data_IF_175082327906
#
_entry.id   IF_175082327906
#
_cell.length_a   1.000
_cell.length_b   1.000
_cell.length_c   1.000
_cell.angle_alpha   90.00
_cell.angle_beta   90.00
_cell.angle_gamma   90.00
#
_symmetry.space_group_name_H-M   'P 1'
#
loop_
_entity.id
_entity.type
_entity.pdbx_description
1 polymer ?
#
# COMPACT_ATOMS: atom_id res chain seq x y z
N UNK A 1 0.13 -14.00 15.86
CA UNK A 1 -0.35 -13.00 16.37
C UNK A 1 0.67 -11.76 16.44
N UNK A 2 0.20 -10.65 15.99
CA UNK A 2 1.65 -9.86 15.41
C UNK A 2 1.20 -8.05 16.50
N UNK A 3 2.40 -7.39 16.62
CA UNK A 3 2.08 -5.83 16.56
C UNK A 3 2.20 -5.35 15.56
N UNK A 4 1.06 -4.56 15.18
CA UNK A 4 1.66 -3.50 13.98
C UNK A 4 2.45 -1.96 14.32
N UNK A 5 3.20 -1.37 13.71
CA UNK A 5 3.21 -0.12 13.78
C UNK A 5 3.10 0.26 12.58
N UNK A 6 2.46 1.42 13.90
CA UNK A 6 0.90 2.45 13.05
C UNK A 6 1.59 3.55 12.53
N UNK A 7 2.91 3.78 12.13
CA UNK A 7 3.48 4.79 11.60
C UNK A 7 4.06 4.33 9.85
N UNK A 8 2.87 5.00 9.63
CA UNK A 8 2.93 4.55 7.44
C UNK A 8 3.94 5.63 7.04
N UNK A 9 5.35 6.01 7.24
CA UNK A 9 6.17 6.23 7.14
C UNK A 9 7.67 5.61 6.28
N UNK A 10 7.77 5.45 5.37
CA UNK A 10 9.09 5.14 4.75
C UNK A 10 10.18 6.11 5.16
N UNK A 11 10.24 6.89 5.69
CA UNK A 11 11.41 8.29 5.97
C UNK A 11 11.23 8.50 7.68
N UNK A 12 10.76 7.46 8.15
CA UNK A 12 10.37 8.03 9.64
C UNK A 12 11.73 7.85 10.62
N UNK A 13 13.12 7.33 10.16
CA UNK A 13 14.28 7.43 10.74
C UNK A 13 15.18 8.36 9.94
N UNK A 14 15.16 8.53 8.70
CA UNK A 14 15.78 9.49 7.85
C UNK A 14 15.37 11.13 7.54
N UNK A 15 14.71 11.46 7.39
CA UNK A 15 14.05 12.97 7.22
C UNK A 15 13.14 13.10 8.24
N UNK A 16 12.36 12.04 8.75
CA UNK A 16 11.36 12.35 9.78
C UNK A 16 9.99 12.58 9.26
N UNK A 17 8.98 12.60 10.18
CA UNK A 17 7.96 12.68 10.16
C UNK A 17 7.34 14.28 10.90
N UNK A 18 6.93 14.71 10.71
CA UNK A 18 5.68 16.12 10.88
C UNK A 18 6.90 17.06 11.51
N UNK A 19 7.73 18.18 11.01
CA UNK A 19 8.55 18.94 11.50
C UNK A 19 10.03 18.31 11.36
N UNK A 20 9.77 17.09 10.61
CA UNK A 20 11.26 16.75 10.80
C UNK A 20 11.63 15.82 11.96
N UNK A 21 11.08 15.49 12.60
CA UNK A 21 10.95 14.64 14.14
C UNK A 21 11.52 13.38 13.43
N UNK A 22 12.54 12.99 13.92
CA UNK A 22 12.59 11.24 13.47
C UNK A 22 12.72 10.31 14.49
N UNK A 23 11.86 9.24 14.11
CA UNK A 23 11.80 8.08 14.91
C UNK A 23 13.37 7.81 15.31
N UNK A 24 13.60 7.33 16.53
CA UNK A 24 14.71 6.54 16.68
C UNK A 24 15.03 5.30 16.52
N UNK A 25 15.74 4.83 15.47
CA UNK A 25 16.32 3.28 15.19
C UNK A 25 16.22 2.42 16.34
N UNK A 26 16.70 2.98 17.50
CA UNK A 26 16.98 2.43 19.04
C UNK A 26 15.56 1.71 19.23
N UNK A 27 14.95 3.06 19.35
CA UNK A 27 13.55 3.06 19.74
C UNK A 27 13.25 1.81 19.03
N UNK A 28 12.82 1.31 18.09
CA UNK A 28 12.05 0.56 17.01
C UNK A 28 13.16 -0.95 16.94
N UNK A 29 14.37 -0.81 17.73
CA UNK A 29 15.01 -2.29 17.92
C UNK A 29 14.56 -2.92 19.04
N UNK A 30 14.58 -1.99 20.53
CA UNK A 30 13.93 -2.15 21.17
C UNK A 30 12.90 -2.84 21.37
N UNK A 31 11.73 -2.10 20.86
CA UNK A 31 10.28 -2.50 20.70
C UNK A 31 10.61 -3.63 19.61
N UNK A 32 11.07 -4.42 18.68
CA UNK A 32 11.44 -5.46 18.26
C UNK A 32 12.04 -6.79 19.24
N UNK A 33 13.20 -6.50 19.90
CA UNK A 33 13.44 -7.65 21.29
C UNK A 33 12.32 -7.31 21.89
N UNK A 34 11.66 -6.65 22.45
CA UNK A 34 10.52 -6.56 23.57
C UNK A 34 8.99 -7.49 23.13
N UNK A 35 8.84 -7.09 21.29
CA UNK A 35 8.03 -7.84 21.10
C UNK A 35 8.40 -9.48 20.42
N UNK A 36 8.91 -9.46 19.68
CA UNK A 36 9.39 -11.13 19.99
C UNK A 36 9.80 -11.72 20.81
N UNK A 37 10.18 -11.81 21.87
CA UNK A 37 10.35 -12.06 23.49
C UNK A 37 9.27 -12.38 23.73
N UNK A 38 8.29 -12.31 23.45
CA UNK A 38 7.02 -12.48 23.67
C UNK A 38 6.32 -13.22 22.70
N UNK A 39 7.31 -14.01 21.86
CA UNK A 39 6.34 -14.72 20.52
C UNK A 39 5.54 -14.15 19.90
N UNK A 40 5.33 -12.83 19.56
CA UNK A 40 5.09 -12.24 18.41
C UNK A 40 5.57 -11.98 17.58
N UNK A 41 4.75 -11.60 16.57
CA UNK A 41 5.80 -10.69 15.00
C UNK A 41 5.54 -9.53 15.28
N UNK A 42 6.49 -8.46 14.37
CA UNK A 42 6.13 -7.49 14.60
C UNK A 42 6.15 -6.81 12.85
N UNK A 43 5.18 -6.27 12.54
CA UNK A 43 4.36 -5.59 11.10
C UNK A 43 4.60 -4.31 11.02
N UNK A 44 4.82 -4.00 9.38
CA UNK A 44 5.20 -2.55 9.31
C UNK A 44 4.06 -2.34 8.20
N UNK A 45 3.47 -1.61 7.68
CA UNK A 45 2.87 -1.13 6.54
C UNK A 45 3.40 0.52 5.97
N UNK A 46 4.26 0.47 5.55
CA UNK A 46 4.68 1.77 5.01
C UNK A 46 4.27 2.57 3.80
N UNK A 47 3.88 3.93 3.69
CA UNK A 47 3.43 4.55 2.71
C UNK A 47 4.65 5.10 2.13
N UNK A 48 4.86 4.41 0.70
CA UNK A 48 6.19 4.79 -0.37
C UNK A 48 6.07 6.24 -1.03
N UNK A 49 4.92 7.02 -0.99
CA UNK A 49 4.61 8.15 -1.63
C UNK A 49 5.18 8.68 -2.50
N UNK A 50 5.49 7.60 -4.17
CA UNK A 50 6.09 7.68 -5.08
C UNK A 50 6.60 8.19 -5.32
N UNK A 51 8.05 7.83 -4.32
CA UNK A 51 9.41 7.71 -4.14
C UNK A 51 9.60 6.59 -4.91
N UNK A 52 10.42 7.04 -5.76
CA UNK A 52 11.79 6.25 -6.75
C UNK A 52 12.33 5.23 -5.68
N UNK A 53 12.75 3.93 -6.52
CA UNK A 53 13.17 2.83 -6.47
C UNK A 53 14.88 3.04 -5.61
N UNK A 54 15.49 3.95 -6.84
CA UNK A 54 16.48 5.00 -6.04
C UNK A 54 17.09 5.79 -4.52
N UNK A 55 15.68 6.23 -4.69
CA UNK A 55 15.06 6.87 -3.28
C UNK A 55 15.05 6.41 -2.09
N UNK A 56 14.16 5.20 -2.82
CA UNK A 56 14.08 4.12 -1.20
C UNK A 56 15.40 3.49 -1.04
N UNK A 57 16.07 3.26 -1.48
CA UNK A 57 17.44 2.55 -1.29
C UNK A 57 18.33 3.25 -0.86
N UNK A 58 18.13 4.66 -1.27
CA UNK A 58 19.45 5.42 -0.58
C UNK A 58 19.18 6.63 0.21
N UNK A 59 17.62 7.01 1.10
CA UNK A 59 17.42 7.84 1.76
C UNK A 59 15.99 7.14 2.33
N UNK A 60 15.36 6.30 2.29
CA UNK A 60 14.29 5.45 3.59
C UNK A 60 15.09 4.54 4.31
N UNK A 61 14.26 4.78 5.32
CA UNK A 61 13.92 3.85 6.12
C UNK A 61 13.85 2.38 6.15
N UNK A 62 13.92 1.98 4.66
CA UNK A 62 13.69 0.36 4.01
C UNK A 62 15.02 0.53 3.14
N UNK A 63 15.87 1.09 3.11
CA UNK A 63 16.94 1.12 2.15
C UNK A 63 18.59 0.30 2.76
N UNK A 64 19.13 0.47 2.18
CA UNK A 64 20.46 -0.39 2.45
C UNK A 64 21.70 1.36 3.00
N UNK A 65 20.90 1.56 4.42
CA UNK A 65 21.57 3.00 4.39
C UNK A 65 21.90 2.54 6.38
N UNK A 66 22.23 3.77 7.32
CA UNK A 66 22.62 3.58 8.25
C UNK A 66 20.78 3.74 9.01
N UNK A 67 20.59 4.51 8.24
CA UNK A 67 18.73 4.76 9.06
C UNK A 67 17.66 3.81 8.33
N UNK A 68 18.66 2.62 7.85
CA UNK A 68 17.62 1.53 7.84
C UNK A 68 17.15 0.59 9.15
N UNK A 69 15.78 0.50 9.39
CA UNK A 69 15.16 -0.24 10.60
C UNK A 69 14.48 -2.09 9.77
N UNK A 70 14.70 -1.73 8.72
CA UNK A 70 14.38 -3.27 7.82
C UNK A 70 14.13 -4.84 8.73
N UNK A 71 15.57 -4.29 9.31
CA UNK A 71 16.10 -6.37 10.32
C UNK A 71 14.99 -6.38 11.51
N UNK A 72 14.31 -5.25 11.94
CA UNK A 72 13.87 -5.20 13.11
C UNK A 72 12.01 -5.67 12.58
N UNK A 73 11.65 -5.86 11.81
CA UNK A 73 10.45 -5.95 11.29
C UNK A 73 10.29 -8.04 10.73
N UNK A 74 9.07 -8.50 11.76
CA UNK A 74 9.44 -9.45 10.43
C UNK A 74 8.54 -9.70 9.14
N UNK A 75 7.70 -9.15 9.08
CA UNK A 75 6.64 -8.58 8.08
C UNK A 75 6.43 -7.25 7.31
N UNK A 76 7.16 -6.89 6.71
CA UNK A 76 7.00 -5.11 5.78
C UNK A 76 5.80 -5.32 4.44
N UNK A 77 5.18 -4.64 4.55
CA UNK A 77 4.05 -4.62 3.36
C UNK A 77 3.79 -3.13 3.19
N UNK A 78 5.07 -2.47 2.09
CA UNK A 78 4.91 -0.73 1.99
C UNK A 78 3.72 -1.13 0.67
N UNK A 79 2.88 0.47 1.04
CA UNK A 79 1.96 0.62 0.10
C UNK A 79 2.35 1.80 -1.06
N UNK A 80 2.45 0.86 -2.40
CA UNK A 80 2.93 1.47 -3.66
C UNK A 80 2.02 2.29 -4.45
N UNK A 81 0.97 2.47 -4.21
CA UNK A 81 0.19 3.41 -5.85
C UNK A 81 -0.87 3.12 -5.72
N UNK A 82 -2.07 2.75 -4.75
CA UNK A 82 -3.64 3.09 -5.07
C UNK A 82 -3.79 4.44 -5.17
N UNK A 83 -3.07 5.81 -3.54
CA UNK A 83 -3.41 6.77 -4.15
C UNK A 83 -2.68 8.03 -4.30
N UNK A 84 -1.62 7.48 -5.14
CA UNK A 84 -0.33 8.30 -5.18
C UNK A 84 -0.74 9.34 -6.57
N UNK A 85 -0.29 10.49 -7.12
CA UNK A 85 -0.54 11.34 -7.73
C UNK A 85 0.95 11.98 -8.24
N UNK A 86 1.41 11.84 -9.67
CA UNK A 86 1.19 11.18 -10.82
C UNK A 86 0.78 9.93 -10.36
N UNK A 87 0.35 9.08 -11.60
CA UNK A 87 0.58 7.47 -11.67
C UNK A 87 0.94 7.25 -12.93
N UNK A 88 2.43 6.37 -13.24
CA UNK A 88 3.07 5.81 -14.21
C UNK A 88 3.06 4.44 -13.81
N UNK A 89 2.49 3.42 -14.72
CA UNK A 89 2.77 2.27 -15.06
C UNK A 89 3.64 1.61 -14.19
N UNK A 90 4.25 2.03 -15.50
CA UNK A 90 5.96 1.89 -16.02
C UNK A 90 6.75 2.15 -14.57
N UNK A 91 6.31 3.40 -13.95
CA UNK A 91 7.26 3.21 -12.60
C UNK A 91 6.64 2.21 -11.17
N UNK A 92 5.31 1.95 -11.70
CA UNK A 92 4.78 0.96 -10.66
C UNK A 92 5.48 -0.39 -10.96
N UNK A 93 5.60 -0.61 -11.89
CA UNK A 93 6.60 -1.93 -12.64
C UNK A 93 7.80 -2.15 -11.76
N UNK A 94 8.45 -0.98 -11.54
CA UNK A 94 10.01 -1.50 -10.86
C UNK A 94 9.65 -1.52 -9.19
N UNK A 95 8.08 -1.61 -8.57
CA UNK A 95 8.06 -1.55 -7.27
C UNK A 95 8.25 -2.73 -6.88
N UNK A 96 6.83 -3.63 -7.60
CA UNK A 96 6.87 -5.52 -7.05
C UNK A 96 8.43 -5.67 -7.35
N UNK A 97 9.21 -5.95 -8.50
CA UNK A 97 10.09 -6.39 -8.68
C UNK A 97 11.33 -5.65 -7.25
N UNK A 98 11.31 -4.65 -7.42
CA UNK A 98 12.12 -4.39 -6.06
C UNK A 98 11.94 -5.04 -4.73
N UNK A 99 10.31 -4.67 -4.28
CA UNK A 99 10.05 -5.38 -3.13
C UNK A 99 10.88 -6.48 -3.07
N UNK A 100 10.33 -8.12 -4.18
CA UNK A 100 11.00 -9.07 -4.13
C UNK A 100 12.22 -8.89 -3.62
N UNK A 101 12.85 -8.45 -4.70
CA UNK A 101 15.26 -8.26 -4.35
C UNK A 101 15.24 -8.02 -3.02
N UNK A 102 14.37 -7.29 -2.32
CA UNK A 102 14.34 -6.86 -0.87
C UNK A 102 13.81 -7.88 0.15
N UNK A 103 13.33 -9.01 -0.11
CA UNK A 103 12.06 -9.61 0.72
C UNK A 103 11.30 -9.02 1.53
N UNK A 104 10.42 -7.50 1.06
CA UNK A 104 10.03 -7.13 1.27
C UNK A 104 8.43 -7.76 0.78
N UNK A 105 7.19 -7.22 1.07
CA UNK A 105 5.82 -7.59 0.94
C UNK A 105 5.02 -6.50 -0.03
N UNK A 106 3.69 -6.92 0.13
CA UNK A 106 3.01 -5.65 -0.82
C UNK A 106 1.72 -5.34 -0.38
N UNK A 107 1.13 -4.15 0.12
CA UNK A 107 0.12 -3.55 0.14
C UNK A 107 -1.09 -3.37 -0.31
N UNK A 108 -1.77 -4.46 -0.82
CA UNK A 108 -3.01 -3.91 -1.95
C UNK A 108 -3.97 -3.14 -1.40
N UNK A 109 -4.07 -1.82 -2.06
CA UNK A 109 -5.75 -0.92 -1.52
C UNK A 109 -6.32 -1.44 -2.67
N UNK A 110 -7.58 -1.34 -2.58
CA UNK A 110 -8.51 -0.28 -3.52
C UNK A 110 -9.56 -0.13 -1.79
N UNK A 111 -10.34 1.40 -2.66
CA UNK A 111 -11.63 1.69 -1.78
C UNK A 111 -12.91 1.83 -2.34
N UNK A 112 -14.13 2.68 -1.77
CA UNK A 112 -15.23 2.34 -2.47
C UNK A 112 -15.96 3.61 -3.84
N UNK A 113 -14.74 3.94 -4.38
CA UNK A 113 -14.59 4.61 -5.70
C UNK A 113 -14.35 3.50 -6.83
N UNK A 114 -14.17 2.55 -6.48
CA UNK A 114 -14.26 1.19 -7.19
C UNK A 114 -15.45 1.05 -7.49
N UNK A 115 -16.74 1.11 -6.24
CA UNK A 115 -18.34 1.17 -6.74
C UNK A 115 -18.55 1.68 -7.56
N UNK A 116 -18.62 2.70 -8.19
CA UNK A 116 -19.28 3.43 -8.73
C UNK A 116 -20.57 3.73 -8.53
N UNK A 117 -20.92 4.63 -7.49
CA UNK A 117 -21.90 4.85 -7.18
C UNK A 117 -22.45 6.09 -7.22
N UNK A 118 -22.91 6.67 -8.34
CA UNK A 118 -24.23 7.72 -8.48
C UNK A 118 -24.48 8.55 -7.77
N UNK A 119 -24.03 9.83 -7.61
CA UNK A 119 -24.52 10.87 -6.82
C UNK A 119 -24.81 12.21 -7.86
N UNK A 120 -25.61 13.12 -7.09
CA UNK A 120 -25.77 14.93 -7.47
C UNK A 120 -25.27 15.22 -6.59
N UNK A 121 -24.86 15.35 -5.47
CA UNK A 121 -24.66 16.06 -4.23
C UNK A 121 -24.05 14.93 -2.97
N UNK A 122 -22.94 15.56 -2.20
CA UNK A 122 -22.70 14.62 -1.37
C UNK A 122 -23.32 13.98 -0.51
N UNK A 123 -24.56 14.23 -0.03
CA UNK A 123 -25.61 13.79 0.38
C UNK A 123 -25.81 12.68 0.08
N UNK A 124 -26.15 12.22 -1.71
CA UNK A 124 -25.91 11.05 -1.58
C UNK A 124 -25.02 9.94 -1.28
N UNK A 125 -23.80 10.19 -1.11
CA UNK A 125 -22.78 9.49 -0.90
C UNK A 125 -22.71 8.63 0.36
N UNK A 126 -22.08 7.79 0.51
CA UNK A 126 -22.08 6.80 2.02
C UNK A 126 -21.12 7.70 2.64
N UNK A 127 -21.29 7.60 4.02
CA UNK A 127 -19.96 8.13 4.80
C UNK A 127 -18.63 8.02 4.90
N UNK A 128 -17.87 9.52 4.78
CA UNK A 128 -16.99 9.58 3.87
C UNK A 128 -16.54 9.50 2.81
N UNK A 129 -17.62 9.68 2.19
CA UNK A 129 -17.47 9.65 0.47
C UNK A 129 -17.89 11.48 0.27
N UNK A 130 -17.58 11.52 -0.82
CA UNK A 130 -18.04 13.15 -1.08
C UNK A 130 -18.67 12.94 -3.23
N UNK A 131 -19.22 13.56 -3.68
CA UNK A 131 -19.39 13.70 -4.74
C UNK A 131 -18.88 14.62 -5.78
N UNK A 132 -18.28 13.93 -6.81
CA UNK A 132 -17.21 14.11 -7.98
C UNK A 132 -17.64 13.54 -9.46
N UNK A 133 -18.05 14.96 -9.95
CA UNK A 133 -18.51 14.21 -11.41
C UNK A 133 -19.38 13.36 -11.30
N UNK A 134 -20.74 13.30 -10.57
CA UNK A 134 -21.54 12.64 -10.72
C UNK A 134 -21.38 10.89 -10.36
N UNK A 135 -19.91 11.07 -9.16
CA UNK A 135 -20.04 9.52 -8.65
C UNK A 135 -19.08 9.71 -7.54
N UNK A 136 -19.61 8.65 -6.24
CA UNK A 136 -18.75 8.91 -5.11
C UNK A 136 -17.32 8.62 -5.06
N UNK A 137 -16.83 9.53 -4.61
CA UNK A 137 -15.30 9.36 -4.61
C UNK A 137 -14.78 9.46 -2.99
N UNK A 138 -14.16 8.09 -2.53
CA UNK A 138 -13.27 8.43 -1.48
C UNK A 138 -12.15 9.04 -1.53
N UNK A 139 -10.90 8.01 -1.57
CA UNK A 139 -9.35 8.38 -1.35
C UNK A 139 -8.69 8.26 -2.55
N UNK A 140 -9.51 7.36 -3.53
CA UNK A 140 -8.77 7.01 -4.44
C UNK A 140 -7.72 8.45 -5.50
N UNK A 141 -6.89 8.08 -5.91
CA UNK A 141 -6.95 8.97 -6.77
C UNK A 141 -7.20 9.71 -7.86
N UNK A 142 -8.32 8.98 -8.09
CA UNK A 142 -9.09 9.01 -9.05
C UNK A 142 -10.52 9.29 -8.80
N UNK A 143 -11.48 9.88 -9.27
CA UNK A 143 -12.94 10.01 -9.04
C UNK A 143 -13.41 8.70 -10.02
N UNK A 144 -13.16 8.56 -11.17
CA UNK A 144 -13.29 7.72 -12.10
C UNK A 144 -13.56 6.08 -11.49
N UNK A 145 -14.62 5.59 -11.76
CA UNK A 145 -14.43 4.38 -11.02
C UNK A 145 -13.91 3.29 -11.79
N UNK A 146 -14.03 3.20 -13.36
CA UNK A 146 -13.27 2.38 -13.98
C UNK A 146 -11.64 2.68 -13.76
N UNK A 147 -10.93 3.92 -13.99
CA UNK A 147 -9.82 3.87 -13.86
C UNK A 147 -9.07 3.27 -12.30
N UNK A 148 -10.44 3.79 -11.48
CA UNK A 148 -9.96 3.28 -9.94
C UNK A 148 -9.83 1.53 -9.96
N UNK A 149 -10.78 1.08 -10.74
CA UNK A 149 -11.08 -0.30 -10.72
C UNK A 149 -9.72 -0.55 -11.05
N UNK A 150 -8.80 -0.16 -12.22
CA UNK A 150 -7.89 -0.76 -13.19
C UNK A 150 -6.77 -0.22 -12.68
N UNK A 151 -6.42 0.97 -11.37
CA UNK A 151 -5.15 0.91 -10.81
C UNK A 151 -5.38 -0.27 -9.60
N UNK A 152 -6.18 -0.57 -9.19
CA UNK A 152 -6.53 -1.73 -8.33
C UNK A 152 -5.98 -3.21 -8.70
N UNK A 153 -6.42 -3.27 -10.26
CA UNK A 153 -6.07 -4.53 -11.30
C UNK A 153 -4.57 -4.57 -11.35
N UNK A 154 -4.35 -3.56 -11.29
CA UNK A 154 -2.56 -3.04 -11.79
C UNK A 154 -1.68 -3.89 -10.57
N UNK A 155 -2.17 -3.52 -9.72
CA UNK A 155 -1.47 -4.59 -9.07
C UNK A 155 -1.17 -6.12 -8.90
N UNK A 156 -2.61 -6.98 -9.54
CA UNK A 156 -2.38 -8.22 -9.93
C UNK A 156 -1.43 -8.20 -11.08
N UNK A 157 -1.80 -7.31 -12.10
CA UNK A 157 -1.26 -7.85 -13.55
C UNK A 157 0.51 -7.27 -13.30
N UNK A 158 0.67 -6.44 -12.32
CA UNK A 158 2.23 -5.57 -12.58
C UNK A 158 3.02 -6.85 -11.90
N UNK A 159 2.85 -7.26 -10.57
CA UNK A 159 3.27 -8.46 -10.11
C UNK A 159 3.64 -9.65 -10.92
N UNK A 160 2.66 -10.20 -11.69
CA UNK A 160 2.46 -11.54 -12.75
C UNK A 160 3.75 -11.00 -13.60
N UNK A 161 3.57 -9.28 -14.24
CA UNK A 161 4.38 -9.40 -15.34
C UNK A 161 5.73 -9.02 -15.37
N UNK A 162 6.29 -8.78 -13.61
CA UNK A 162 7.66 -8.40 -13.26
C UNK A 162 8.41 -9.59 -12.47
N UNK A 163 7.64 -10.14 -11.63
CA UNK A 163 7.76 -11.60 -10.44
C UNK A 163 7.34 -12.89 -10.69
N UNK A 164 6.41 -12.78 -11.96
CA UNK A 164 5.85 -13.75 -12.64
C UNK A 164 4.68 -14.86 -11.62
N UNK A 165 4.06 -14.20 -10.50
CA UNK A 165 3.30 -14.67 -9.47
C UNK A 165 2.72 -13.36 -8.46
N UNK A 166 2.14 -13.58 -7.86
CA UNK A 166 1.78 -12.43 -6.91
C UNK A 166 2.12 -13.15 -5.56
N UNK A 167 3.07 -12.04 -4.91
CA UNK A 167 3.47 -12.14 -3.79
C UNK A 167 3.04 -13.32 -2.48
N UNK A 168 3.63 -14.05 -2.26
CA UNK A 168 2.83 -14.61 -1.25
C UNK A 168 1.87 -14.10 -0.15
N UNK A 169 2.77 -13.36 1.14
CA UNK A 169 2.39 -12.49 1.60
C UNK A 169 2.03 -11.44 1.44
N UNK A 170 0.98 -10.78 1.71
CA UNK A 170 0.23 -9.66 0.99
C UNK A 170 -0.57 -9.01 2.61
N UNK A 171 -0.88 -7.85 2.30
CA UNK A 171 -1.98 -7.37 3.05
C UNK A 171 -2.90 -6.40 2.19
N UNK A 172 -4.53 -6.27 2.98
CA UNK A 172 -4.92 -5.60 1.94
C UNK A 172 -6.15 -4.82 2.98
N UNK A 173 -6.09 -3.65 1.94
CA UNK A 173 -7.04 -2.88 2.30
C UNK A 173 -7.71 -2.31 1.58
N UNK A 174 -9.07 -2.14 2.19
CA UNK A 174 -10.12 -2.52 1.56
C UNK A 174 -11.65 -1.01 1.76
N UNK A 175 -11.23 0.16 3.06
CA UNK A 175 -11.76 0.47 3.38
C UNK A 175 -13.31 -0.42 4.15
N UNK A 176 -14.82 0.80 4.01
CA UNK A 176 -15.35 -0.40 4.94
C UNK A 176 -16.52 -1.06 4.27
N UNK A 177 -16.28 -1.43 3.03
CA UNK A 177 -17.20 -2.17 2.01
C UNK A 177 -17.09 -3.58 1.97
N UNK A 178 -17.58 -4.11 2.32
CA UNK A 178 -17.16 -5.76 1.40
C UNK A 178 -17.58 -6.02 -0.33
N UNK A 179 -18.17 -5.33 -0.62
CA UNK A 179 -18.46 -4.94 -1.57
C UNK A 179 -17.16 -4.76 -3.13
N UNK A 180 -16.42 -4.03 -2.14
CA UNK A 180 -15.16 -3.86 -3.36
C UNK A 180 -14.30 -4.88 -3.35
N UNK A 181 -14.18 -5.86 -2.50
CA UNK A 181 -13.69 -7.16 -2.84
C UNK A 181 -14.07 -8.14 -3.44
N UNK A 182 -16.17 -7.98 -4.21
CA UNK A 182 -16.10 -9.04 -4.88
C UNK A 182 -16.22 -8.27 -6.37
N UNK A 183 -16.46 -7.06 -6.36
CA UNK A 183 -16.21 -6.34 -7.70
C UNK A 183 -14.32 -6.42 -8.08
N UNK A 184 -13.93 -6.37 -7.25
CA UNK A 184 -12.35 -6.60 -7.65
C UNK A 184 -11.81 -8.15 -7.91
N UNK A 185 -12.25 -8.88 -7.11
CA UNK A 185 -12.52 -9.90 -7.92
C UNK A 185 -12.79 -10.53 -8.82
N UNK A 186 -14.40 -10.23 -9.09
CA UNK A 186 -14.86 -10.61 -10.57
C UNK A 186 -13.97 -9.73 -11.85
N UNK A 187 -13.67 -8.77 -11.60
CA UNK A 187 -12.68 -7.67 -12.07
C UNK A 187 -11.30 -8.29 -13.11
N UNK A 188 -10.40 -9.36 -11.78
CA UNK A 188 -9.17 -9.42 -11.76
C UNK A 188 -9.16 -10.81 -12.47
N UNK A 189 -9.95 -11.82 -12.00
CA UNK A 189 -11.09 -12.95 -12.78
C UNK A 189 -10.73 -13.32 -14.32
N UNK A 190 -11.63 -12.18 -14.87
CA UNK A 190 -12.23 -11.99 -16.07
C UNK A 190 -10.88 -11.46 -16.44
N UNK A 191 -10.38 -10.55 -16.28
CA UNK A 191 -9.01 -9.79 -16.87
C UNK A 191 -7.98 -10.29 -16.92
N UNK A 192 -7.51 -11.18 -16.05
CA UNK A 192 -6.35 -11.71 -15.52
C UNK A 192 -6.20 -13.36 -15.45
N UNK A 193 -7.31 -14.11 -15.13
CA UNK A 193 -7.59 -15.22 -14.68
C UNK A 193 -6.72 -15.72 -13.52
N UNK A 194 -7.50 -14.58 -12.53
CA UNK A 194 -6.45 -14.43 -11.23
C UNK A 194 -7.39 -13.64 -10.01
N UNK A 195 -7.47 -14.21 -8.93
CA UNK A 195 -8.53 -13.24 -8.29
C UNK A 195 -7.88 -12.06 -7.51
N UNK A 196 -8.07 -11.07 -7.06
CA UNK A 196 -7.72 -9.98 -6.55
C UNK A 196 -7.22 -10.35 -4.95
N UNK A 197 -7.78 -11.14 -4.29
CA UNK A 197 -7.49 -11.90 -3.10
C UNK A 197 -6.83 -12.95 -3.11
#
# INVERSE_FOLDING_TARGET
>A
MGFYWSLESVIQTTYGYDKGKKVSAELIKEMSEYIKDHGLEFIWIPALRGRSVDYLDNNSSLGENEDSIKEYFDYIFPQPNYYQVPYSHDQFKTIPKWLYENDLYIEMEADRTVLGIDCNSDQDCPENMRCNIGVCWENCRVSDPTLATKYAGDYVSVQKDVIGRKFQHRAYYFSVALEVIDKLQNYCNVKFGEPYV
#
